data_IF_500494342759
#
_entry.id   IF_500494342759
#
_cell.length_a   1.000
_cell.length_b   1.000
_cell.length_c   1.000
_cell.angle_alpha   90.00
_cell.angle_beta   90.00
_cell.angle_gamma   90.00
#
_symmetry.space_group_name_H-M   'P 1'
#
loop_
_entity.id
_entity.type
_entity.pdbx_description
1 polymer ?
#
# COMPACT_ATOMS: atom_id res chain seq x y z
N UNK A 1 13.59 7.15 -11.91
CA UNK A 1 12.50 6.72 -11.12
C UNK A 1 11.39 6.92 -10.59
N UNK A 2 11.11 6.48 -10.07
CA UNK A 2 9.81 6.72 -9.50
C UNK A 2 9.60 7.58 -7.97
N UNK A 3 9.31 8.87 -7.87
CA UNK A 3 9.29 9.67 -6.64
C UNK A 3 7.51 9.39 -6.18
N UNK A 4 7.49 8.94 -5.21
CA UNK A 4 6.02 9.39 -4.48
C UNK A 4 6.43 10.65 -3.60
N UNK A 5 4.92 10.87 -3.73
CA UNK A 5 4.36 12.42 -2.48
C UNK A 5 4.58 11.60 -1.79
N UNK A 6 4.64 12.19 -0.39
CA UNK A 6 4.40 11.79 1.27
C UNK A 6 3.94 12.62 1.47
N UNK A 7 2.76 12.19 2.50
CA UNK A 7 1.91 13.39 2.75
C UNK A 7 1.26 11.96 4.59
N UNK A 8 1.41 13.08 5.49
CA UNK A 8 0.43 12.71 6.58
C UNK A 8 -1.20 12.74 6.51
N UNK A 9 -1.63 12.06 6.59
CA UNK A 9 -3.41 12.03 6.40
C UNK A 9 -3.97 11.18 7.31
N UNK A 10 -4.85 11.10 8.07
CA UNK A 10 -5.58 10.78 9.08
C UNK A 10 -4.62 10.02 10.07
N UNK A 11 -3.94 10.38 10.52
CA UNK A 11 -2.94 10.25 11.86
C UNK A 11 -1.95 9.16 11.26
N UNK A 12 -1.45 8.80 9.52
CA UNK A 12 -0.59 8.44 9.17
C UNK A 12 0.09 8.56 7.82
N UNK A 13 1.10 7.76 7.35
CA UNK A 13 2.09 8.49 6.44
C UNK A 13 0.83 7.91 5.31
N UNK A 14 1.14 8.40 4.30
CA UNK A 14 0.13 7.89 2.84
C UNK A 14 1.24 8.45 1.84
N UNK A 15 1.85 7.74 1.03
CA UNK A 15 2.78 8.45 -0.21
C UNK A 15 1.51 7.71 -1.46
N UNK A 16 1.95 8.31 -2.40
CA UNK A 16 0.76 9.07 -3.69
C UNK A 16 1.60 9.23 -4.68
N UNK A 17 0.54 8.79 -6.04
CA UNK A 17 1.55 8.94 -7.39
C UNK A 17 0.12 8.75 -8.25
N UNK A 18 -0.13 9.75 -8.10
CA UNK A 18 -1.77 10.06 -9.41
C UNK A 18 -2.84 9.56 -8.66
N UNK A 19 -3.04 10.08 -7.49
CA UNK A 19 -3.70 9.66 -6.16
C UNK A 19 -2.98 8.51 -5.34
N UNK A 20 -3.63 8.08 -4.25
CA UNK A 20 -2.82 7.68 -3.37
C UNK A 20 -3.05 5.69 -4.00
N UNK A 21 -1.58 5.53 -3.16
CA UNK A 21 -0.44 4.49 -3.70
C UNK A 21 -0.98 3.34 -2.33
N UNK A 22 0.18 3.54 -1.36
CA UNK A 22 0.02 3.10 0.01
C UNK A 22 -0.09 3.51 1.16
N UNK A 23 -0.11 3.39 2.31
CA UNK A 23 -0.52 3.59 3.76
C UNK A 23 0.78 2.80 4.96
N UNK A 24 1.41 3.57 5.45
CA UNK A 24 1.96 2.77 6.75
C UNK A 24 1.58 3.26 7.76
N UNK A 25 0.49 2.62 8.54
CA UNK A 25 -0.21 3.01 9.82
C UNK A 25 0.27 2.06 10.95
N UNK A 26 1.41 3.19 11.57
CA UNK A 26 1.77 1.97 13.34
C UNK A 26 0.39 2.13 13.98
N UNK A 27 -0.32 1.08 14.91
CA UNK A 27 -0.95 0.96 16.10
C UNK A 27 -0.66 0.07 16.79
N UNK A 28 -0.94 0.21 18.06
CA UNK A 28 -0.71 0.23 19.34
C UNK A 28 0.58 -1.70 19.46
N UNK A 29 0.41 -2.23 18.59
CA UNK A 29 1.14 -3.98 18.28
C UNK A 29 1.29 -3.87 17.26
N UNK A 30 1.00 -3.60 15.94
CA UNK A 30 0.67 -3.95 15.05
C UNK A 30 1.35 -2.41 13.77
N UNK A 31 1.57 -2.82 12.90
CA UNK A 31 2.25 -1.37 11.48
C UNK A 31 1.22 -2.63 10.62
N UNK A 32 0.09 -1.15 10.10
CA UNK A 32 -0.65 -1.85 9.18
C UNK A 32 0.35 -1.26 7.66
N UNK A 33 0.82 -2.17 6.68
CA UNK A 33 1.11 -1.94 5.34
C UNK A 33 -0.06 -2.20 4.01
N UNK A 34 -0.32 -1.18 4.05
CA UNK A 34 -1.45 -0.54 3.06
C UNK A 34 -1.85 -0.38 1.98
N UNK A 35 -2.33 -1.17 0.65
CA UNK A 35 -2.26 -0.56 -0.44
C UNK A 35 -3.66 -0.15 -1.08
N UNK A 36 -3.81 1.03 -1.63
CA UNK A 36 -4.79 1.25 -2.71
C UNK A 36 -4.90 -0.21 -4.30
N UNK A 37 -6.00 -0.29 -4.19
CA UNK A 37 -5.73 -1.46 -5.24
C UNK A 37 -4.74 -3.02 -5.14
N UNK A 38 -4.77 -2.79 -3.59
CA UNK A 38 -3.94 -4.27 -3.29
C UNK A 38 -4.51 -5.33 -3.40
N UNK A 39 -5.88 -5.60 -3.60
CA UNK A 39 -6.55 -7.31 -4.01
C UNK A 39 -5.68 -7.12 -5.56
N UNK A 40 -5.07 -6.35 -6.28
CA UNK A 40 -4.19 -6.93 -7.30
C UNK A 40 -2.82 -7.15 -7.24
N UNK A 41 -2.16 -6.94 -6.13
CA UNK A 41 -0.97 -7.24 -5.73
C UNK A 41 -0.92 -8.83 -4.88
N UNK A 42 -2.04 -8.96 -4.49
CA UNK A 42 -1.84 -10.58 -4.01
C UNK A 42 -1.26 -11.50 -4.43
N UNK A 43 -1.26 -11.37 -5.38
CA UNK A 43 -0.60 -12.99 -6.39
C UNK A 43 0.96 -12.84 -6.32
N UNK A 44 1.66 -11.41 -5.84
CA UNK A 44 3.06 -11.04 -5.56
C UNK A 44 3.12 -11.39 -3.78
N UNK A 45 1.77 -10.93 -3.12
CA UNK A 45 2.24 -11.01 -1.85
C UNK A 45 0.67 -11.53 -0.90
N UNK A 46 0.28 -12.31 -0.99
CA UNK A 46 -0.32 -13.82 -0.71
C UNK A 46 -0.84 -12.94 1.21
N UNK A 47 -0.07 -12.81 1.66
CA UNK A 47 -0.55 -12.20 3.15
C UNK A 47 -0.83 -10.52 2.95
N UNK A 48 -1.02 -9.62 2.02
CA UNK A 48 -1.94 -8.95 1.44
C UNK A 48 -3.57 -9.70 1.60
N UNK A 49 -4.29 -9.04 2.68
CA UNK A 49 -5.57 -9.91 3.01
C UNK A 49 -6.53 -8.33 2.56
N UNK A 50 -7.69 -9.06 1.82
CA UNK A 50 -8.32 -7.76 1.15
C UNK A 50 -9.17 -6.63 2.25
N UNK A 51 -9.74 -5.65 2.28
CA UNK A 51 -10.86 -5.29 2.98
C UNK A 51 -10.45 -3.58 2.94
N UNK A 52 -11.94 -2.97 2.79
CA UNK A 52 -11.90 -1.17 2.98
C UNK A 52 -12.44 -1.12 1.37
N UNK A 53 -12.58 -0.03 1.19
CA UNK A 53 -12.84 0.52 0.21
C UNK A 53 -11.95 0.20 -1.26
N UNK A 54 -12.23 0.74 -2.07
CA UNK A 54 -11.28 0.84 -3.15
C UNK A 54 -10.08 -0.15 -3.73
N UNK A 55 -10.52 -1.34 -3.30
CA UNK A 55 -9.95 -2.59 -3.81
C UNK A 55 -8.39 -2.59 -2.82
N UNK A 56 -8.82 -1.87 -1.72
CA UNK A 56 -7.93 -2.09 -0.29
C UNK A 56 -7.40 -3.61 -0.27
N UNK A 57 -6.08 -3.89 0.26
CA UNK A 57 -5.66 -4.90 0.75
C UNK A 57 -4.00 -4.68 1.66
N UNK A 58 -4.32 -5.27 2.56
CA UNK A 58 -3.40 -4.60 3.82
C UNK A 58 -2.43 -5.99 3.93
N UNK A 59 -1.19 -5.68 4.36
CA UNK A 59 -0.35 -6.56 5.31
C UNK A 59 -0.20 -6.43 6.63
N UNK A 60 0.30 -6.92 7.70
CA UNK A 60 -0.40 -6.81 8.94
C UNK A 60 1.46 -7.21 8.99
N UNK A 61 2.36 -6.52 10.00
CA UNK A 61 3.42 -6.53 10.54
C UNK A 61 3.24 -6.45 12.12
N UNK A 62 3.67 -6.93 12.89
CA UNK A 62 3.73 -7.11 14.10
C UNK A 62 5.40 -7.25 14.38
N UNK A 63 5.44 -7.38 16.16
CA UNK A 63 6.98 -7.03 16.24
C UNK A 63 7.58 -8.56 16.22
N UNK A 64 9.18 -8.37 16.06
CA UNK A 64 9.69 -9.54 15.71
C UNK A 64 9.41 -10.00 13.91
N UNK A 65 8.35 -9.65 13.30
CA UNK A 65 8.22 -9.55 11.91
C UNK A 65 9.29 -8.73 10.42
N UNK A 66 10.06 -9.67 9.95
CA UNK A 66 11.46 -9.02 9.11
C UNK A 66 10.14 -8.82 8.01
N UNK A 67 10.67 -6.92 7.64
CA UNK A 67 10.08 -6.73 6.42
C UNK A 67 10.82 -6.74 5.36
N UNK A 68 10.73 -7.48 4.11
CA UNK A 68 11.26 -7.87 3.17
C UNK A 68 11.23 -6.46 2.06
N UNK A 69 12.74 -5.77 2.82
CA UNK A 69 12.83 -4.40 1.74
C UNK A 69 12.35 -4.77 0.01
N UNK A 70 12.67 -6.25 -0.72
CA UNK A 70 12.96 -6.18 -2.07
C UNK A 70 11.24 -6.29 -2.23
N UNK A 71 10.56 -6.96 -1.61
CA UNK A 71 9.12 -7.25 -2.19
C UNK A 71 8.40 -6.25 -1.95
N UNK A 72 8.68 -5.16 -0.36
CA UNK A 72 7.66 -3.87 -0.09
C UNK A 72 8.04 -3.18 -1.50
N UNK A 73 9.22 -2.63 -2.33
CA UNK A 73 9.81 -2.06 -3.20
C UNK A 73 9.08 -2.85 -4.18
N UNK A 74 8.78 -3.72 -4.63
CA UNK A 74 7.87 -4.47 -5.82
C UNK A 74 6.87 -3.94 -6.19
N UNK A 75 6.22 -4.12 -4.69
CA UNK A 75 4.74 -3.93 -4.28
C UNK A 75 4.17 -2.74 -4.56
N UNK A 76 5.50 -1.90 -4.01
CA UNK A 76 5.03 0.21 -4.26
C UNK A 76 5.35 0.52 -5.71
N UNK A 77 6.09 -0.38 -6.80
CA UNK A 77 6.14 -0.13 -8.18
C UNK A 77 5.16 -0.66 -8.79
N UNK A 78 4.24 -1.64 -8.28
CA UNK A 78 3.18 -1.96 -8.82
C UNK A 78 1.78 -1.30 -8.43
N UNK A 79 2.04 -0.75 -7.71
CA UNK A 79 0.56 -0.31 -7.09
C UNK A 79 1.10 1.16 -7.96
N UNK A 80 2.05 1.50 -8.37
CA UNK A 80 2.07 3.04 -9.11
C UNK A 80 1.67 2.71 -10.40
N UNK A 81 2.39 1.26 -10.92
CA UNK A 81 1.94 1.11 -12.30
C UNK A 81 0.23 0.95 -12.30
N UNK A 82 -0.60 0.63 -11.54
CA UNK A 82 -1.63 0.56 -11.26
C UNK A 82 -2.02 1.97 -11.56
N UNK A 83 -1.57 2.72 -10.83
CA UNK A 83 -2.29 4.50 -10.82
C UNK A 83 -2.01 4.77 -12.04
N UNK A 84 -1.44 4.34 -12.35
CA UNK A 84 -0.39 5.04 -14.05
C UNK A 84 -1.63 4.77 -15.12
N UNK A 85 -1.97 3.42 -14.90
CA UNK A 85 -2.54 2.58 -16.12
C UNK A 85 -4.34 2.67 -16.00
N UNK A 86 -4.38 2.51 -14.80
CA UNK A 86 -6.14 2.90 -14.45
C UNK A 86 -6.78 4.55 -13.87
N UNK A 87 -6.31 5.38 -13.40
CA UNK A 87 -6.33 6.54 -12.98
C UNK A 87 -6.14 6.56 -11.80
N UNK A 88 -6.59 7.53 -10.64
CA UNK A 88 -6.53 8.16 -9.19
C UNK A 88 -7.75 6.42 -8.79
N UNK A 89 -7.02 5.56 -7.82
CA UNK A 89 -8.34 4.70 -7.13
C UNK A 89 -9.07 5.22 -6.75
N UNK A 90 -9.46 6.42 -6.13
CA UNK A 90 -10.43 7.20 -5.45
C UNK A 90 -11.40 7.67 -6.26
N UNK A 91 -11.18 7.71 -6.85
CA UNK A 91 -12.32 7.98 -8.53
C UNK A 91 -13.01 6.69 -9.21
N UNK A 92 -12.79 6.00 -8.52
CA UNK A 92 -13.44 4.32 -9.24
C UNK A 92 -15.04 4.86 -8.63
#
# INVERSE_FOLDING_TARGET
MVTLDEAIKWGHLVYLSNGPVLLIRAEESRVLFGFWRGQRLREMDPLLKPGGKYEMATKEFREGDEVNAVLSRRLAKEAVRLNKTLGDPTKL
#
